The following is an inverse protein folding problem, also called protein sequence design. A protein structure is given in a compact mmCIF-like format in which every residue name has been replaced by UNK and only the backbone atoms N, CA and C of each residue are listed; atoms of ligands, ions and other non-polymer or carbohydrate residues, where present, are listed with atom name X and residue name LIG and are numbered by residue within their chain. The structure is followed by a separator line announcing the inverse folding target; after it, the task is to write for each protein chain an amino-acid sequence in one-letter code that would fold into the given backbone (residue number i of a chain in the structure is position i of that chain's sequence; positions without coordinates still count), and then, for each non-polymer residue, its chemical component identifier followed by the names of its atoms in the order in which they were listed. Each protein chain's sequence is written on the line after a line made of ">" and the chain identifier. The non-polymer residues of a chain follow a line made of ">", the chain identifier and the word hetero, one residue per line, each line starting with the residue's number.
data_IF_400003680254
#
_entry.id   IF_400003680254
#
_cell.length_a   1.000
_cell.length_b   1.000
_cell.length_c   1.000
_cell.angle_alpha   90.00
_cell.angle_beta   90.00
_cell.angle_gamma   90.00
#
_symmetry.space_group_name_H-M   'P 1'
#
loop_
_entity.id
_entity.type
_entity.pdbx_description
1 polymer ?
#
# COMPACT_ATOMS: atom_id res chain seq x y z
N UNK A 1 -11.76 -10.44 -4.77
CA UNK A 1 -10.26 -10.18 -5.75
C UNK A 1 -9.65 -9.49 -4.93
N UNK A 2 -7.87 -10.60 -4.57
CA UNK A 2 -7.07 -10.10 -3.61
C UNK A 2 -6.58 -8.80 -3.91
N UNK A 3 -6.75 -7.83 -4.92
CA UNK A 3 -6.17 -6.92 -5.67
C UNK A 3 -7.09 -5.61 -4.94
N UNK A 4 -8.54 -5.59 -4.56
CA UNK A 4 -9.41 -4.83 -4.12
C UNK A 4 -9.23 -4.66 -2.37
N UNK A 5 -8.71 -6.21 -2.04
CA UNK A 5 -8.75 -6.11 -0.37
C UNK A 5 -7.98 -5.06 0.24
N UNK A 6 -7.14 -4.67 -0.28
CA UNK A 6 -6.08 -3.68 0.11
C UNK A 6 -6.93 -2.20 0.33
N UNK A 7 -7.21 -1.75 -0.73
CA UNK A 7 -8.13 -0.57 -0.35
C UNK A 7 -9.05 -0.63 0.96
N UNK A 8 -10.13 -1.36 1.73
CA UNK A 8 -10.86 -0.89 2.84
C UNK A 8 -9.92 -0.92 4.00
N UNK A 9 -8.71 -1.82 3.59
CA UNK A 9 -7.78 -1.67 5.20
C UNK A 9 -6.74 -0.18 4.79
N UNK A 10 -6.32 0.24 3.55
CA UNK A 10 -5.86 1.54 3.43
C UNK A 10 -6.88 2.25 3.76
N UNK A 11 -7.57 2.85 3.44
CA UNK A 11 -8.73 3.99 4.51
C UNK A 11 -8.61 3.97 5.73
N UNK A 12 -8.60 2.30 6.34
CA UNK A 12 -9.15 2.20 7.93
C UNK A 12 -7.30 2.63 8.70
N UNK A 13 -6.29 2.33 7.69
CA UNK A 13 -4.82 2.88 8.46
C UNK A 13 -4.94 4.72 8.43
N UNK A 14 -5.49 5.36 7.88
CA UNK A 14 -5.84 6.73 7.99
C UNK A 14 -7.15 6.91 8.93
N UNK A 15 -7.38 5.66 9.74
CA UNK A 15 -8.46 6.50 10.57
C UNK A 15 -10.07 7.09 9.96
N UNK A 16 -9.83 6.55 8.55
CA UNK A 16 -11.12 7.36 8.19
C UNK A 16 -12.45 6.98 8.42
N UNK A 17 -12.74 5.48 8.64
CA UNK A 17 -14.23 5.47 8.94
C UNK A 17 -14.25 5.75 10.33
N UNK A 18 -13.82 5.58 11.27
CA UNK A 18 -13.49 5.88 12.92
C UNK A 18 -12.23 6.29 13.49
N UNK A 19 -12.39 7.25 14.12
CA UNK A 19 -10.88 8.28 14.78
C UNK A 19 -10.72 7.76 16.26
N UNK A 20 -9.77 7.09 16.58
CA UNK A 20 -9.33 6.58 17.94
C UNK A 20 -10.29 7.71 19.38
N UNK A 21 -11.50 7.08 20.22
CA UNK A 21 -12.27 7.74 20.84
C UNK A 21 -13.67 7.71 20.31
N UNK A 22 -13.84 7.47 18.92
CA UNK A 22 -14.91 7.49 18.56
C UNK A 22 -15.73 6.01 18.74
N UNK A 23 -17.29 6.00 18.80
CA UNK A 23 -17.42 4.78 19.10
C UNK A 23 -17.62 3.98 18.24
N UNK A 24 -17.40 4.27 17.00
CA UNK A 24 -17.30 3.06 16.03
C UNK A 24 -15.84 2.54 15.99
N UNK A 25 -14.83 2.67 16.97
CA UNK A 25 -13.70 2.69 16.19
C UNK A 25 -13.22 1.42 16.36
N UNK A 26 -13.65 0.27 16.79
CA UNK A 26 -13.93 -0.83 16.52
C UNK A 26 -14.08 -1.32 15.32
N UNK A 27 -15.03 -0.75 14.27
CA UNK A 27 -15.36 -0.82 12.88
C UNK A 27 -13.91 -0.62 11.72
N UNK A 28 -13.75 0.57 12.26
CA UNK A 28 -12.63 0.47 11.94
C UNK A 28 -11.33 -0.26 11.80
N UNK A 29 -11.41 -0.76 12.76
CA UNK A 29 -10.21 -1.53 13.43
C UNK A 29 -10.48 -3.15 12.09
N UNK A 30 -12.15 -3.30 12.42
CA UNK A 30 -12.24 -5.02 11.90
C UNK A 30 -12.22 -4.74 10.32
N UNK A 31 -12.59 -3.45 10.12
CA UNK A 31 -12.49 -3.13 8.41
C UNK A 31 -10.88 -3.27 7.92
N UNK A 32 -9.84 -2.74 8.61
CA UNK A 32 -8.36 -3.07 8.80
C UNK A 32 -7.66 -4.09 8.35
N UNK A 33 -8.08 -5.09 9.62
CA UNK A 33 -8.34 -6.63 10.12
C UNK A 33 -8.33 -7.41 9.16
N UNK A 34 -9.52 -7.20 8.65
CA UNK A 34 -10.36 -8.45 8.08
C UNK A 34 -10.26 -8.07 6.35
N UNK A 35 -9.99 -7.11 6.37
CA UNK A 35 -9.93 -6.89 4.53
C UNK A 35 -8.79 -7.54 3.76
N UNK A 36 -7.87 -7.46 5.00
CA UNK A 36 -6.36 -7.84 4.46
C UNK A 36 -6.52 -9.47 4.42
N UNK A 37 -7.60 -10.14 4.80
CA UNK A 37 -7.14 -11.58 5.00
C UNK A 37 -6.77 -11.96 3.72
N UNK A 38 -7.19 -11.77 2.29
CA UNK A 38 -7.06 -12.06 1.06
C UNK A 38 -5.46 -11.95 0.77
N UNK A 39 -5.09 -11.39 1.35
CA UNK A 39 -3.52 -10.95 1.17
C UNK A 39 -2.30 -11.40 2.38
N UNK A 40 -3.14 -12.31 3.12
CA UNK A 40 -2.13 -12.70 4.24
C UNK A 40 -1.04 -11.68 4.61
N UNK A 41 -1.88 -10.28 5.28
CA UNK A 41 -1.04 -9.23 5.88
C UNK A 41 -1.90 -8.32 6.75
N UNK A 42 -0.56 -8.50 7.87
CA UNK A 42 -1.56 -7.76 9.29
C UNK A 42 -1.76 -6.50 9.00
N UNK A 43 -3.10 -5.78 9.44
CA UNK A 43 -3.18 -4.33 9.28
C UNK A 43 -2.43 -3.18 10.03
N UNK A 44 -1.80 -3.81 11.53
CA UNK A 44 -0.98 -2.83 12.20
C UNK A 44 0.02 -2.69 11.92
N UNK A 45 1.29 -3.83 10.90
CA UNK A 45 2.18 -3.60 10.17
C UNK A 45 2.00 -2.41 9.20
N UNK A 46 1.10 -2.71 8.21
CA UNK A 46 0.55 -1.37 7.07
C UNK A 46 0.19 -0.37 7.40
N UNK A 47 -0.32 -0.17 8.41
CA UNK A 47 -0.69 1.30 8.95
C UNK A 47 0.70 1.79 9.50
N UNK A 48 1.44 1.16 10.45
CA UNK A 48 2.82 2.19 10.72
C UNK A 48 3.55 2.23 9.38
N UNK A 49 4.03 1.22 8.56
CA UNK A 49 5.12 1.55 7.99
C UNK A 49 4.39 2.15 6.80
N UNK A 50 2.95 2.84 6.47
CA UNK A 50 2.78 3.61 5.74
C UNK A 50 2.57 5.07 6.03
N UNK A 51 2.53 4.93 7.46
CA UNK A 51 2.13 6.11 8.48
C UNK A 51 3.57 6.69 8.03
N UNK A 52 4.82 6.17 7.97
CA UNK A 52 5.87 6.01 8.01
C UNK A 52 6.23 6.51 6.83
N UNK A 53 5.99 5.77 5.39
CA UNK A 53 5.94 6.30 4.28
C UNK A 53 5.56 7.90 4.04
N UNK A 54 3.96 7.76 4.46
CA UNK A 54 3.89 9.51 4.32
C UNK A 54 4.83 10.86 5.16
N UNK A 55 5.31 10.44 6.10
CA UNK A 55 6.28 11.37 6.90
C UNK A 55 7.66 11.35 6.28
N UNK A 56 8.07 10.41 5.61
CA UNK A 56 9.50 10.06 4.74
C UNK A 56 9.84 9.60 3.55
N UNK A 57 8.59 10.02 2.38
CA UNK A 57 8.28 9.60 1.19
C UNK A 57 9.68 9.57 0.63
N UNK A 58 10.14 8.86 -0.45
CA UNK A 58 11.47 8.73 -0.90
C UNK A 58 12.68 9.15 -0.20
N UNK A 59 13.00 8.79 1.05
CA UNK A 59 13.72 9.04 1.67
C UNK A 59 14.53 7.53 1.51
N UNK A 60 15.66 7.53 1.18
CA UNK A 60 16.31 5.91 1.13
C UNK A 60 16.47 4.61 2.74
N UNK A 61 16.62 5.71 3.68
CA UNK A 61 16.97 4.97 5.03
C UNK A 61 15.66 4.94 5.44
N UNK A 62 14.46 5.53 5.42
CA UNK A 62 13.41 5.83 6.72
C UNK A 62 12.09 5.49 5.97
N UNK A 63 11.84 5.38 4.41
CA UNK A 63 10.80 5.35 3.83
C UNK A 63 10.82 3.87 3.69
N UNK A 64 9.79 3.13 4.52
CA UNK A 64 9.81 1.52 4.21
C UNK A 64 9.75 0.94 2.48
N UNK A 65 9.31 1.85 1.50
CA UNK A 65 8.67 1.56 0.69
C UNK A 65 9.51 1.93 -0.55
N UNK A 66 10.83 2.75 -0.31
CA UNK A 66 11.92 3.50 -1.55
C UNK A 66 12.19 2.74 -2.14
N UNK A 67 13.00 1.07 -1.30
CA UNK A 67 12.93 0.18 -2.38
C UNK A 67 12.11 -0.45 -4.03
N UNK A 68 11.22 -0.06 -3.73
CA UNK A 68 9.72 0.01 -4.75
C UNK A 68 9.78 0.67 -5.40
N UNK A 69 10.02 1.93 -5.00
CA UNK A 69 9.76 3.59 -5.68
C UNK A 69 10.91 3.84 -7.04
N UNK A 70 12.33 3.12 -6.51
CA UNK A 70 13.47 3.51 -7.39
C UNK A 70 13.62 2.54 -8.59
N UNK A 71 12.83 1.81 -9.27
CA UNK A 71 12.62 1.06 -9.94
C UNK A 71 13.01 1.81 -11.77
N UNK A 72 13.82 1.71 -12.62
CA UNK A 72 13.83 2.26 -13.37
C UNK A 72 12.45 2.56 -14.66
N UNK A 73 12.39 0.46 -14.83
CA UNK A 73 11.52 0.49 -15.41
C UNK A 73 10.03 -0.65 -14.81
N UNK A 74 9.54 -0.36 -15.22
CA UNK A 74 7.88 -1.95 -14.77
C UNK A 74 8.53 -3.47 -14.42
N UNK A 75 9.38 -3.47 -15.29
CA UNK A 75 10.03 -5.01 -15.42
C UNK A 75 11.04 -5.16 -14.03
N UNK A 76 11.64 -4.25 -13.71
CA UNK A 76 12.44 -4.26 -12.19
C UNK A 76 11.64 -4.25 -11.35
N UNK A 77 10.35 -2.94 -11.35
CA UNK A 77 9.79 -3.17 -10.07
C UNK A 77 8.82 -4.60 -9.73
N UNK A 78 8.48 -5.00 -10.80
CA UNK A 78 8.10 -6.50 -10.93
C UNK A 78 9.28 -7.21 -10.71
N UNK A 79 10.05 -7.40 -10.85
CA UNK A 79 11.63 -8.35 -10.31
C UNK A 79 12.03 -8.30 -8.91
N UNK A 80 11.52 -7.17 -8.32
CA UNK A 80 11.42 -6.89 -7.11
C UNK A 80 10.84 -7.12 -6.11
N UNK A 81 9.41 -6.92 -6.73
CA UNK A 81 8.52 -7.54 -5.82
C UNK A 81 7.97 -8.82 -5.49
N UNK A 82 8.62 -9.61 -6.67
CA UNK A 82 8.73 -11.29 -6.45
C UNK A 82 9.69 -11.60 -5.67
N UNK A 83 11.77 -10.90 -5.61
CA UNK A 83 12.04 -10.75 -4.63
C UNK A 83 11.50 -10.55 -3.58
N UNK A 84 10.85 -9.70 -3.33
CA UNK A 84 10.38 -9.07 -2.24
C UNK A 84 9.55 -10.51 -1.54
N UNK A 85 8.42 -11.31 -1.91
CA UNK A 85 7.97 -12.63 -1.11
C UNK A 85 9.02 -13.42 -0.72
N UNK A 86 10.07 -13.79 -0.34
CA UNK A 86 11.44 -14.74 0.14
C UNK A 86 11.23 -13.62 1.78
N UNK A 87 11.11 -14.65 2.64
CA UNK A 87 11.28 -14.55 4.03
C UNK A 87 12.47 -12.86 4.43
N UNK A 88 12.99 -13.70 3.83
CA UNK A 88 14.81 -13.00 4.58
C UNK A 88 15.20 -11.82 2.98
N UNK A 89 14.05 -11.38 2.23
CA UNK A 89 14.23 -10.17 0.98
C UNK A 89 14.40 -9.23 2.02
N UNK A 90 14.89 -7.82 0.84
CA UNK A 90 15.27 -6.56 1.23
C UNK A 90 14.01 -5.73 1.45
N UNK A 91 12.55 -6.10 1.40
CA UNK A 91 11.60 -5.62 1.48
C UNK A 91 11.21 -6.05 2.88
N UNK A 92 11.14 -7.72 3.76
CA UNK A 92 11.18 -7.61 4.66
C UNK A 92 11.90 -7.11 5.25
N UNK A 93 13.44 -6.85 5.20
CA UNK A 93 14.36 -5.99 6.12
C UNK A 93 14.06 -4.56 6.40
N UNK A 94 13.35 -4.33 5.13
CA UNK A 94 12.87 -2.92 5.52
C UNK A 94 11.94 -2.62 6.52
N UNK A 95 10.91 -3.07 6.18
CA UNK A 95 9.48 -3.08 7.09
C UNK A 95 10.10 -3.78 8.55
N UNK A 96 10.86 -4.79 8.53
CA UNK A 96 11.56 -4.57 9.93
C UNK A 96 11.80 -3.69 10.83
N UNK A 97 13.01 -3.16 9.79
CA UNK A 97 13.95 -1.69 10.70
C UNK A 97 13.03 -0.51 10.55
N UNK A 98 11.87 -0.70 9.57
CA UNK A 98 11.28 0.67 10.35
C UNK A 98 10.38 0.47 11.78
N UNK A 99 10.06 -0.77 11.77
CA UNK A 99 9.20 -1.41 13.14
C UNK A 99 10.30 -0.86 13.95
N UNK A 100 11.78 -1.21 13.90
CA UNK A 100 12.37 -1.15 15.32
C UNK A 100 12.78 -0.34 15.19
N UNK A 101 12.82 1.24 13.92
CA UNK A 101 13.29 1.76 14.73
C UNK A 101 11.88 3.32 15.36
N UNK A 102 10.80 2.87 15.09
CA UNK A 102 9.51 2.97 15.87
C UNK A 102 9.60 2.70 17.02
N UNK A 103 10.15 1.33 17.47
CA UNK A 103 10.64 1.47 18.86
C UNK A 103 9.41 0.90 19.54
N UNK A 104 7.84 1.08 19.45
CA UNK A 104 6.53 0.96 20.14
C UNK A 104 6.12 -0.43 20.50
N UNK A 105 5.55 -0.38 21.75
CA UNK A 105 5.10 -1.52 22.12
C UNK A 105 4.04 -2.05 20.75
N UNK A 106 3.37 -1.53 19.82
CA UNK A 106 2.66 -1.29 18.98
C UNK A 106 3.34 -2.30 17.89
N UNK A 107 4.30 -1.78 17.53
CA UNK A 107 5.34 -2.10 16.56
C UNK A 107 5.83 -3.51 16.35
N UNK A 108 6.40 -3.64 17.73
CA UNK A 108 6.73 -5.02 17.89
C UNK A 108 5.77 -5.85 18.13
N UNK A 109 3.89 -5.71 18.74
CA UNK A 109 3.08 -6.61 18.00
C UNK A 109 3.05 -6.83 16.57
N UNK A 110 2.74 -5.23 15.92
CA UNK A 110 2.77 -5.55 14.87
C UNK A 110 3.34 -6.63 13.72
N UNK A 111 4.70 -6.58 14.54
CA UNK A 111 6.13 -7.75 13.50
C UNK A 111 5.52 -9.02 13.97
N UNK A 112 4.98 -9.39 15.39
CA UNK A 112 4.69 -10.88 15.55
C UNK A 112 3.33 -11.53 15.09
N UNK A 113 2.57 -10.36 15.09
CA UNK A 113 0.97 -10.66 14.44
C UNK A 113 1.29 -10.90 13.14
N UNK A 114 2.39 -10.29 12.07
CA UNK A 114 2.84 -10.51 10.77
C UNK A 114 3.56 -11.84 10.42
N UNK A 115 4.16 -12.14 11.56
CA UNK A 115 4.89 -13.48 11.62
C UNK A 115 3.86 -14.66 11.18
N UNK A 116 3.11 -14.19 12.70
CA UNK A 116 2.04 -15.39 12.82
C UNK A 116 0.91 -15.48 11.68
N UNK A 117 0.26 -14.58 11.10
CA UNK A 117 -0.32 -14.56 9.74
C UNK A 117 0.57 -15.43 8.61
N UNK A 118 1.58 -14.79 8.28
CA UNK A 118 2.48 -16.21 7.36
C UNK A 118 2.33 -17.25 7.92
N UNK A 119 2.64 -17.71 8.86
CA UNK A 119 2.70 -18.90 9.38
C UNK A 119 1.59 -19.79 8.92
N UNK A 120 -0.09 -19.08 9.85
CA UNK A 120 -1.07 -19.44 8.91
C UNK A 120 -1.45 -19.78 8.47
N UNK A 121 -1.20 -18.44 7.25
CA UNK A 121 -1.26 -18.65 5.40
C UNK A 121 -0.67 -19.75 5.15
N UNK A 122 0.60 -20.01 5.69
CA UNK A 122 1.51 -20.90 4.79
C UNK A 122 0.81 -22.41 5.46
N UNK A 123 0.70 -22.98 6.55
CA UNK A 123 0.08 -23.99 7.17
C UNK A 123 -1.68 -24.46 6.22
N UNK A 124 -2.37 -23.63 6.59
CA UNK A 124 -3.72 -23.53 5.29
C UNK A 124 -3.16 -24.29 3.91
N UNK A 125 -2.31 -23.56 3.30
CA UNK A 125 -1.85 -23.99 2.08
C UNK A 125 -1.46 -25.44 2.18
N UNK A 126 -0.22 -25.68 2.59
CA UNK A 126 0.31 -26.95 3.20
C UNK A 126 -1.08 -28.03 3.75
N UNK A 127 -1.72 -27.61 4.44
CA UNK A 127 -3.35 -28.53 4.54
C UNK A 127 -3.81 -28.87 3.33
N UNK A 128 -3.96 -27.67 2.71
CA UNK A 128 -4.71 -28.03 1.64
C UNK A 128 -4.31 -28.68 0.69
N UNK A 129 -3.01 -28.87 0.35
CA UNK A 129 -2.32 -29.28 -0.38
C UNK A 129 -2.10 -30.67 -0.09
N UNK A 130 -1.98 -31.15 1.29
CA UNK A 130 -2.22 -32.26 1.68
C UNK A 130 -3.30 -33.31 1.82
N UNK A 131 -4.45 -32.68 1.70
CA UNK A 131 -5.60 -32.96 1.52
C UNK A 131 -6.35 -32.83 -0.05
N UNK A 132 -5.19 -33.19 -0.93
CA UNK A 132 -5.51 -32.97 -2.40
C UNK A 132 -6.21 -31.78 -2.99
N UNK A 133 -6.22 -30.67 -2.10
CA UNK A 133 -6.75 -29.20 -2.96
C UNK A 133 -5.21 -28.13 -3.57
N UNK A 134 -4.24 -29.15 -3.59
CA UNK A 134 -3.32 -27.86 -3.88
C UNK A 134 -3.78 -27.13 -4.86
N UNK A 135 -3.90 -27.39 -5.80
CA UNK A 135 -4.06 -26.48 -7.42
C UNK A 135 -5.62 -25.43 -7.06
N UNK A 136 -6.24 -25.93 -6.34
CA UNK A 136 -7.20 -25.05 -5.52
C UNK A 136 -6.88 -23.66 -4.35
N UNK A 137 -5.80 -24.03 -3.67
CA UNK A 137 -5.43 -23.18 -2.96
C UNK A 137 -3.89 -22.56 -3.68
N UNK A 138 -3.27 -23.04 -4.87
CA UNK A 138 -2.65 -22.41 -5.59
C UNK A 138 -3.44 -21.34 -6.79
N UNK A 139 -4.39 -21.40 -7.25
CA UNK A 139 -5.17 -20.64 -8.03
C UNK A 139 -6.25 -19.79 -7.03
N UNK A 140 -6.67 -19.99 -6.40
CA UNK A 140 -7.73 -19.45 -5.64
C UNK A 140 -7.44 -18.45 -4.55
N UNK A 141 -6.17 -18.18 -3.81
CA UNK A 141 -5.42 -17.86 -2.71
C UNK A 141 -3.94 -17.50 -3.34
N UNK A 142 -2.91 -18.99 -3.07
CA UNK A 142 -1.31 -17.92 -3.63
C UNK A 142 -1.29 -17.44 -4.77
N UNK A 143 -1.81 -17.85 -5.68
CA UNK A 143 -1.10 -16.87 -7.35
C UNK A 143 -2.43 -15.79 -7.30
N UNK A 144 -3.21 -15.68 -7.17
CA UNK A 144 -3.83 -13.98 -7.08
C UNK A 144 -3.63 -13.25 -5.87
N UNK A 145 -2.72 -13.59 -4.55
CA UNK A 145 -2.31 -12.73 -3.53
C UNK A 145 -0.76 -12.12 -4.46
N UNK A 146 -0.05 -13.24 -5.29
CA UNK A 146 1.27 -12.76 -5.62
C UNK A 146 0.96 -11.38 -6.81
N UNK A 147 -0.14 -11.82 -7.29
CA UNK A 147 -0.40 -11.07 -8.77
C UNK A 147 -0.80 -10.09 -8.29
N UNK A 148 -1.65 -10.16 -7.29
CA UNK A 148 -2.39 -8.50 -6.33
C UNK A 148 -1.53 -7.40 -5.71
N UNK A 149 -0.46 -8.21 -5.05
CA UNK A 149 0.76 -7.52 -4.34
C UNK A 149 1.65 -7.23 -5.51
N UNK A 150 1.99 -7.36 -6.71
CA UNK A 150 2.57 -6.46 -7.94
C UNK A 150 1.90 -5.76 -8.29
N UNK A 151 0.56 -5.68 -8.61
CA UNK A 151 0.02 -4.53 -9.35
C UNK A 151 -0.23 -3.77 -7.90
N UNK A 152 -0.57 -3.76 -6.59
CA UNK A 152 -0.44 -3.27 -5.63
C UNK A 152 0.80 -1.94 -5.94
N UNK A 153 1.77 -2.62 -5.73
CA UNK A 153 2.85 -2.18 -5.54
C UNK A 153 3.62 -1.04 -7.04
N UNK A 154 3.07 -1.13 -7.98
CA UNK A 154 3.17 -0.72 -9.53
C UNK A 154 2.08 0.75 -9.07
N UNK A 155 0.59 0.35 -8.37
CA UNK A 155 0.34 1.40 -8.64
C UNK A 155 -0.10 2.31 -7.99
N UNK A 156 0.17 1.75 -6.15
CA UNK A 156 0.31 2.94 -5.40
C UNK A 156 1.52 3.22 -4.82
N UNK A 157 2.74 2.25 -4.82
CA UNK A 157 4.43 2.34 -4.60
C UNK A 157 4.72 3.02 -5.97
N UNK A 158 5.16 2.70 -6.90
CA UNK A 158 6.02 2.95 -8.25
C UNK A 158 5.65 3.86 -8.76
N UNK A 159 4.49 3.71 -9.23
CA UNK A 159 3.68 4.94 -10.07
C UNK A 159 3.76 6.37 -9.92
N UNK A 160 3.04 6.35 -8.65
CA UNK A 160 2.84 7.96 -8.17
C UNK A 160 4.77 8.58 -7.22
N UNK A 161 5.32 7.56 -6.86
CA UNK A 161 6.54 8.05 -6.40
C UNK A 161 7.77 8.23 -7.50
N UNK A 162 8.11 7.56 -8.75
CA UNK A 162 8.67 7.13 -9.56
C UNK A 162 9.13 8.58 -9.82
N UNK A 163 10.39 9.06 -10.03
CA UNK A 163 11.61 7.95 -9.92
C UNK A 163 12.13 7.60 -8.64
N UNK A 164 11.34 8.10 -7.29
CA UNK A 164 11.66 7.63 -5.78
C UNK A 164 12.82 8.70 -5.54
N UNK A 165 13.04 9.70 -5.78
CA UNK A 165 14.08 11.05 -5.54
C UNK A 165 13.43 12.27 -5.13
N UNK A 166 12.33 12.72 -5.15
CA UNK A 166 11.71 13.39 -5.05
C UNK A 166 11.40 13.68 -3.49
N UNK A 167 11.46 14.35 -3.06
CA UNK A 167 10.72 14.91 -1.35
C UNK A 167 10.12 15.82 -1.23
N UNK A 168 9.46 15.84 -0.55
CA UNK A 168 8.57 17.38 -0.02
C UNK A 168 7.08 17.06 0.26
N UNK A 169 6.21 17.86 0.85
CA UNK A 169 5.00 17.65 0.95
C UNK A 169 4.06 17.48 -0.70
N UNK A 170 4.66 18.51 -1.47
CA UNK A 170 4.11 18.77 -2.68
C UNK A 170 4.77 18.34 -4.00
N UNK A 171 6.11 17.22 -3.45
CA UNK A 171 7.01 17.32 -4.55
C UNK A 171 7.16 15.61 -4.75
N UNK A 172 6.85 14.58 -3.46
CA UNK A 172 7.32 13.21 -3.18
C UNK A 172 6.69 12.25 -4.12
N UNK A 173 5.26 12.64 -4.71
CA UNK A 173 4.30 12.36 -5.10
C UNK A 173 4.08 12.88 -6.65
N UNK A 174 3.58 12.20 -7.53
CA UNK A 174 3.17 12.89 -8.91
C UNK A 174 2.09 12.14 -9.61
N UNK A 175 1.39 12.71 -10.41
CA UNK A 175 0.58 12.30 -10.99
C UNK A 175 0.67 11.72 -12.79
N UNK A 176 -0.19 11.07 -12.88
CA UNK A 176 0.63 9.49 -13.69
C UNK A 176 -0.97 8.87 -14.40
N UNK A 177 -1.04 8.74 -15.81
CA UNK A 177 -1.79 7.70 -16.35
C UNK A 177 -1.98 6.47 -16.26
N UNK A 178 -3.13 6.01 -16.05
CA UNK A 178 -3.60 4.51 -16.48
C UNK A 178 -4.57 4.20 -17.28
N UNK A 179 -4.54 2.93 -17.98
CA UNK A 179 -5.08 2.43 -18.92
C UNK A 179 -6.84 2.58 -19.02
N UNK A 180 -7.35 2.92 -18.14
CA UNK A 180 -9.04 3.20 -17.73
C UNK A 180 -8.67 4.47 -16.49
N UNK A 181 -8.14 5.05 -16.16
CA UNK A 181 -7.72 6.14 -15.37
C UNK A 181 -8.10 5.76 -13.64
N UNK A 182 -8.51 6.09 -13.12
CA UNK A 182 -9.37 6.05 -11.71
C UNK A 182 -9.61 4.33 -11.45
N UNK A 183 -10.47 4.04 -12.69
CA UNK A 183 -10.82 2.13 -12.22
C UNK A 183 -9.68 1.42 -12.11
N UNK A 184 -8.71 2.01 -13.47
CA UNK A 184 -7.68 0.54 -13.30
C UNK A 184 -6.56 1.07 -12.48
N UNK A 185 -6.27 2.31 -12.21
CA UNK A 185 -5.24 2.65 -10.99
C UNK A 185 -6.57 2.53 -9.47
N UNK A 186 -7.07 1.93 -9.40
CA UNK A 186 -8.14 2.04 -7.68
C UNK A 186 -8.42 3.49 -7.13
N UNK A 187 -8.14 4.12 -7.63
CA UNK A 187 -8.37 5.66 -7.74
C UNK A 187 -6.57 6.23 -7.13
N UNK A 188 -5.66 5.25 -7.44
CA UNK A 188 -3.88 5.87 -7.45
C UNK A 188 -4.17 6.93 -8.49
N UNK A 189 -4.74 7.49 -9.56
CA UNK A 189 -4.69 8.53 -10.11
C UNK A 189 -4.15 9.59 -9.49
N UNK A 190 -4.80 9.94 -8.36
CA UNK A 190 -5.36 10.65 -7.47
C UNK A 190 -4.26 10.65 -6.29
N UNK A 191 -3.19 9.91 -6.55
CA UNK A 191 -2.27 10.17 -5.10
C UNK A 191 -1.78 11.07 -4.28
N UNK A 192 -1.20 12.33 -5.34
CA UNK A 192 -1.30 13.20 -4.69
C UNK A 192 -2.16 13.69 -3.46
N UNK A 193 -2.97 13.50 -3.63
CA UNK A 193 -4.10 14.23 -2.49
C UNK A 193 -4.41 13.28 -1.45
N UNK A 194 -4.12 12.06 -1.99
CA UNK A 194 -3.91 11.29 -0.56
C UNK A 194 -2.61 11.74 0.52
N UNK A 195 -1.47 11.65 -0.26
CA UNK A 195 -0.42 12.69 0.41
C UNK A 195 -1.03 13.80 0.91
N UNK A 196 -1.24 14.78 0.64
CA UNK A 196 -1.61 15.85 0.72
C UNK A 196 -3.30 15.91 2.24
N UNK A 197 -3.95 15.44 2.11
CA UNK A 197 -5.28 15.36 2.97
C UNK A 197 -5.44 13.27 2.71
N UNK A 198 -4.58 12.67 3.14
CA UNK A 198 -4.96 11.47 4.00
C UNK A 198 -6.25 10.80 4.00
N UNK A 199 -7.07 11.90 5.17
CA UNK A 199 -8.13 11.41 5.50
C UNK A 199 -9.40 11.89 4.44
N UNK A 200 -9.33 12.09 3.03
CA UNK A 200 -9.97 12.04 1.96
C UNK A 200 -10.22 10.96 1.68
N UNK A 201 -11.64 10.10 2.13
CA UNK A 201 -12.07 8.93 0.94
C UNK A 201 -11.67 8.84 -0.03
N UNK A 202 -10.77 7.48 -0.49
CA UNK A 202 -10.42 7.20 -1.68
C UNK A 202 -10.91 6.96 -2.98
N UNK A 203 -12.33 7.12 -2.43
CA UNK A 203 -13.32 7.30 -3.83
C UNK A 203 -13.49 9.07 -4.10
N UNK A 204 -13.26 9.97 -3.12
CA UNK A 204 -13.67 11.39 -3.12
C UNK A 204 -12.01 11.90 -3.54
N UNK A 205 -10.96 11.21 -3.63
CA UNK A 205 -9.69 12.05 -4.26
C UNK A 205 -9.94 12.42 -5.37
N UNK A 206 -10.36 11.77 -6.69
CA UNK A 206 -10.55 12.22 -7.63
C UNK A 206 -11.26 13.65 -7.58
N UNK A 207 -12.38 13.57 -7.23
CA UNK A 207 -12.84 14.35 -7.34
C UNK A 207 -12.66 15.93 -6.07
N UNK A 208 -11.62 15.90 -5.53
CA UNK A 208 -10.70 16.64 -4.70
C UNK A 208 -9.52 17.25 -5.42
N UNK A 209 -9.27 15.87 -6.47
CA UNK A 209 -8.36 16.67 -7.27
C UNK A 209 -8.25 17.71 -8.35
N UNK A 210 -9.77 17.44 -8.66
CA UNK A 210 -10.00 18.64 -9.11
C UNK A 210 -10.39 19.87 -9.21
N UNK A 211 -10.66 20.05 -7.92
CA UNK A 211 -10.43 21.05 -6.91
C UNK A 211 -9.27 21.84 -6.54
N UNK A 212 -8.71 20.83 -6.05
CA UNK A 212 -7.21 21.03 -5.65
C UNK A 212 -6.06 21.87 -6.80
N UNK A 213 -6.16 21.60 -8.09
CA UNK A 213 -5.69 21.65 -9.17
C UNK A 213 -5.30 23.36 -9.15
N UNK A 214 -5.99 24.08 -9.69
CA UNK A 214 -5.23 25.85 -8.70
C UNK A 214 -3.80 26.21 -8.13
N UNK A 215 -4.36 24.87 -6.61
CA UNK A 215 -3.16 25.01 -5.75
C UNK A 215 -1.92 24.13 -6.17
N UNK A 216 -2.37 23.32 -6.49
CA UNK A 216 -1.40 21.98 -6.94
C UNK A 216 -0.30 22.30 -8.24
N UNK A 217 -0.93 23.33 -9.31
CA UNK A 217 -0.20 24.23 -10.68
C UNK A 217 1.02 25.45 -9.40
N UNK A 218 -0.05 26.30 -8.66
CA UNK A 218 0.89 27.28 -7.77
C UNK A 218 2.04 26.84 -6.95
N UNK A 219 1.68 25.25 -6.77
CA UNK A 219 2.77 24.69 -5.88
C UNK A 219 3.59 23.85 -6.96
N UNK A 220 3.83 24.26 -8.05
CA UNK A 220 4.86 23.10 -9.19
C UNK A 220 4.49 21.71 -8.77
N UNK A 221 3.56 21.37 -8.57
CA UNK A 221 3.34 19.74 -7.99
C UNK A 221 3.01 19.13 -9.81
N UNK A 222 4.12 18.24 -9.77
CA UNK A 222 4.06 16.93 -10.52
C UNK A 222 2.93 16.57 -11.06
N UNK A 223 1.91 17.12 -11.86
CA UNK A 223 0.67 16.59 -12.32
C UNK A 223 0.29 16.48 -13.51
N UNK A 224 -0.54 15.73 -14.23
CA UNK A 224 -0.90 15.40 -15.52
C UNK A 224 -1.71 17.06 -15.79
N UNK A 225 -2.00 17.17 -16.91
CA UNK A 225 -2.71 18.00 -17.38
C UNK A 225 -3.88 18.59 -17.32
N UNK A 226 -4.98 18.92 -16.58
CA UNK A 226 -5.90 19.05 -16.44
C UNK A 226 -7.39 18.15 -16.80
N UNK A 227 -7.33 18.36 -18.05
CA UNK A 227 -7.92 17.53 -19.27
C UNK A 227 -7.24 16.08 -19.49
N UNK A 228 -6.22 15.56 -18.68
CA UNK A 228 -5.97 14.51 -18.73
C UNK A 228 -5.95 13.39 -17.30
N UNK A 229 -6.69 14.20 -16.42
CA UNK A 229 -6.81 13.70 -14.89
C UNK A 229 -8.52 13.05 -15.13
N UNK A 230 -8.97 12.39 -15.64
CA UNK A 230 -9.71 11.06 -15.48
C UNK A 230 -9.77 9.92 -14.82
#
# INVERSE_FOLDING_TARGET
>A
NVTLAYLPSHEAQHDIYARPGDKLRWLNEAIGHLSLIPLAYGYRILRLTHLEHHKNTNKPELDPDHIFNEGTTVWQVIKSNIASFQPASKGSQSYAACLERLGTPEAKRAYVEQIAIMLTHLAILFTCAAYGYALEALLLWWLPLKLGSIYIRIYLSWLPHYPGHETGRYKDTRGFKSWLGVWSSLAMTAHIVHHLHPRIPLDKTPAALRELYPILEARDCDVLERHLAH
#
